data_IF_109088748723
#
_entry.id   IF_109088748723
#
_cell.length_a   1.000
_cell.length_b   1.000
_cell.length_c   1.000
_cell.angle_alpha   90.00
_cell.angle_beta   90.00
_cell.angle_gamma   90.00
#
_symmetry.space_group_name_H-M   'P 1'
#
loop_
_entity.id
_entity.type
_entity.pdbx_description
1 polymer ?
#
# COMPACT_ATOMS: atom_id res chain seq x y z
N UNK A 1 9.77 11.83 -14.91
CA UNK A 1 9.41 10.97 -13.58
C UNK A 1 8.74 11.19 -12.79
N UNK A 2 7.61 10.83 -12.48
CA UNK A 2 6.23 11.15 -12.00
C UNK A 2 6.86 10.56 -10.51
N UNK A 3 6.84 11.30 -9.19
CA UNK A 3 6.97 11.00 -7.88
C UNK A 3 5.38 10.21 -7.34
N UNK A 4 4.53 9.80 -8.60
CA UNK A 4 3.84 9.54 -7.66
C UNK A 4 3.54 7.93 -7.18
N UNK A 5 4.49 7.36 -7.37
CA UNK A 5 4.65 6.06 -7.07
C UNK A 5 5.63 5.88 -5.69
N UNK A 6 6.24 7.06 -5.55
CA UNK A 6 7.04 6.83 -4.01
C UNK A 6 6.37 6.42 -2.72
N UNK A 7 5.02 7.41 -2.68
CA UNK A 7 4.39 7.56 -1.12
C UNK A 7 3.03 5.76 -1.22
N UNK A 8 3.19 4.93 -1.82
CA UNK A 8 2.35 3.69 -2.08
C UNK A 8 3.52 2.87 -1.94
N UNK A 9 4.82 2.39 -2.50
CA UNK A 9 5.63 1.59 -1.98
C UNK A 9 5.86 2.29 -0.74
N UNK A 10 5.93 3.32 0.06
CA UNK A 10 6.56 3.43 1.49
C UNK A 10 5.50 2.89 2.31
N UNK A 11 4.19 3.15 1.92
CA UNK A 11 3.23 2.48 2.89
C UNK A 11 2.73 0.89 2.78
N UNK A 12 3.42 0.70 1.67
CA UNK A 12 3.60 -1.23 1.60
C UNK A 12 4.52 -1.73 2.05
N UNK A 13 5.90 -1.12 2.08
CA UNK A 13 6.91 -1.42 2.68
C UNK A 13 6.29 -1.31 4.15
N UNK A 14 5.80 -0.81 4.55
CA UNK A 14 5.62 -0.06 5.93
C UNK A 14 4.62 -1.29 7.04
N UNK A 15 3.60 -1.54 5.97
CA UNK A 15 2.91 -2.73 6.25
C UNK A 15 3.54 -4.00 6.56
N UNK A 16 4.37 -4.69 5.57
CA UNK A 16 4.86 -5.82 5.18
C UNK A 16 6.17 -5.57 6.91
N UNK A 17 6.88 -4.72 7.62
CA UNK A 17 7.50 -4.72 8.39
C UNK A 17 6.45 -5.22 9.84
N UNK A 18 4.89 -4.18 9.69
CA UNK A 18 4.22 -4.74 10.59
C UNK A 18 3.81 -6.03 10.60
N UNK A 19 3.79 -6.66 9.66
CA UNK A 19 3.72 -8.46 9.18
C UNK A 19 4.93 -8.78 9.92
N UNK A 20 6.12 -8.48 9.61
CA UNK A 20 7.66 -8.80 9.87
C UNK A 20 7.83 -9.06 11.10
N UNK A 21 7.34 -7.61 12.22
CA UNK A 21 7.51 -7.66 13.56
C UNK A 21 6.29 -8.87 14.32
N UNK A 22 5.10 -8.45 13.35
CA UNK A 22 4.06 -9.19 14.00
C UNK A 22 4.71 -10.48 15.46
N UNK A 23 5.22 -11.43 14.79
CA UNK A 23 5.68 -12.43 16.06
C UNK A 23 6.21 -12.15 16.92
N UNK A 24 6.33 -11.25 17.17
CA UNK A 24 7.33 -10.35 18.18
C UNK A 24 6.24 -9.55 19.41
N UNK A 25 5.42 -9.42 19.10
CA UNK A 25 3.88 -8.27 19.69
C UNK A 25 3.09 -9.50 20.44
N UNK A 26 2.72 -8.83 21.29
CA UNK A 26 1.45 -9.88 22.06
C UNK A 26 0.20 -10.46 21.58
N UNK A 27 -0.29 -9.67 20.19
CA UNK A 27 -1.03 -10.33 19.74
C UNK A 27 -1.05 -10.43 18.70
N UNK A 28 0.18 -11.26 17.80
CA UNK A 28 0.49 -11.55 16.32
C UNK A 28 -1.05 -11.64 15.34
N UNK A 29 -2.00 -12.10 15.71
CA UNK A 29 -2.86 -12.20 14.89
C UNK A 29 -3.76 -10.46 14.39
N UNK A 30 -3.37 -9.39 15.56
CA UNK A 30 -3.60 -7.72 15.40
C UNK A 30 -2.82 -7.24 14.58
N UNK A 31 -1.98 -7.26 14.70
CA UNK A 31 -1.06 -6.63 14.09
C UNK A 31 -0.86 -7.11 12.55
N UNK A 32 -0.76 -8.73 12.38
CA UNK A 32 -0.61 -9.01 11.08
C UNK A 32 -1.91 -8.70 10.00
N UNK A 33 -3.07 -8.72 10.61
CA UNK A 33 -4.18 -8.49 10.43
C UNK A 33 -4.08 -6.52 9.69
N UNK A 34 -4.03 -6.03 10.34
CA UNK A 34 -3.73 -4.49 10.57
C UNK A 34 -2.43 -4.31 9.64
N UNK A 35 -1.36 -4.87 9.19
CA UNK A 35 -0.26 -4.79 8.21
C UNK A 35 -0.95 -5.16 6.95
N UNK A 36 -1.48 -6.45 6.96
CA UNK A 36 -2.63 -6.58 5.69
C UNK A 36 -3.33 -5.35 4.96
N UNK A 37 -4.45 -4.60 6.23
CA UNK A 37 -4.95 -3.96 5.96
C UNK A 37 -4.28 -2.36 5.24
N UNK A 38 -3.30 -2.37 5.78
CA UNK A 38 -2.34 -0.95 5.18
C UNK A 38 -1.60 -1.28 3.67
N UNK A 39 -1.40 -2.24 3.66
CA UNK A 39 -1.54 -3.01 1.86
C UNK A 39 -1.83 -2.84 0.91
N UNK A 40 -2.92 -3.66 1.96
CA UNK A 40 -4.49 -3.49 0.76
C UNK A 40 -4.76 -2.14 0.42
N UNK A 41 -5.13 -1.20 1.23
CA UNK A 41 -5.42 0.06 0.66
C UNK A 41 -4.37 0.76 0.10
N UNK A 42 -2.92 0.86 0.31
CA UNK A 42 -1.94 1.36 0.02
C UNK A 42 -1.79 0.80 -1.77
N UNK A 43 -2.04 -0.70 -2.42
CA UNK A 43 -2.46 -1.51 -3.95
C UNK A 43 -4.11 -0.54 -4.03
N UNK A 44 -5.34 -0.86 -3.51
CA UNK A 44 -6.25 0.11 -3.79
C UNK A 44 -6.05 1.19 -4.51
N UNK A 45 -5.37 2.27 -3.77
CA UNK A 45 -5.20 3.71 -4.08
C UNK A 45 -4.35 3.43 -4.77
N UNK A 46 -3.14 2.79 -5.16
CA UNK A 46 -1.92 3.32 -6.62
C UNK A 46 -2.87 2.18 -7.60
N UNK A 47 -3.77 1.57 -7.44
CA UNK A 47 -4.81 1.10 -9.17
C UNK A 47 -5.67 2.60 -9.17
N UNK A 48 -6.39 3.05 -8.62
CA UNK A 48 -7.06 3.93 -8.76
C UNK A 48 -6.20 4.96 -9.37
N UNK A 49 -4.97 5.46 -8.60
CA UNK A 49 -4.13 6.62 -9.09
C UNK A 49 -3.95 5.76 -11.10
N UNK A 50 -3.33 5.30 -11.17
CA UNK A 50 -3.10 4.49 -12.60
C UNK A 50 -4.07 4.08 -13.43
N UNK A 51 -5.00 4.38 -12.93
CA UNK A 51 -6.65 4.16 -13.53
C UNK A 51 -6.96 5.62 -14.28
N UNK A 52 -7.12 6.44 -13.56
CA UNK A 52 -6.99 7.92 -13.50
C UNK A 52 -6.18 8.66 -14.07
N UNK A 53 -4.92 8.01 -14.00
CA UNK A 53 -3.90 8.68 -15.08
C UNK A 53 -4.02 7.72 -16.65
N UNK A 54 -4.40 6.62 -17.01
CA UNK A 54 -5.01 6.46 -18.12
C UNK A 54 -6.04 7.03 -18.64
N UNK A 55 -7.08 7.69 -18.27
CA UNK A 55 -7.98 8.05 -18.39
C UNK A 55 -7.94 9.55 -18.64
N UNK A 56 -6.75 10.11 -18.47
CA UNK A 56 -6.12 11.68 -18.57
C UNK A 56 -5.81 11.79 -19.89
N UNK A 57 -4.99 10.30 -19.81
CA UNK A 57 -3.59 10.50 -21.10
C UNK A 57 -4.53 9.87 -22.47
N UNK A 58 -5.81 9.56 -22.36
CA UNK A 58 -6.54 9.23 -23.68
C UNK A 58 -7.45 10.60 -24.32
N UNK A 59 -7.38 11.54 -23.42
CA UNK A 59 -8.77 12.57 -23.70
C UNK A 59 -7.60 13.31 -24.70
N UNK A 60 -6.54 13.08 -25.21
CA UNK A 60 -5.63 13.93 -26.23
C UNK A 60 -5.26 13.01 -27.68
#
# INVERSE_FOLDING_TARGET
MEKKGSWQLFFITLGLLFIMISPQAENPGVMITGGLAIVIISVIQWRKAVKKDKENHKKW
#
